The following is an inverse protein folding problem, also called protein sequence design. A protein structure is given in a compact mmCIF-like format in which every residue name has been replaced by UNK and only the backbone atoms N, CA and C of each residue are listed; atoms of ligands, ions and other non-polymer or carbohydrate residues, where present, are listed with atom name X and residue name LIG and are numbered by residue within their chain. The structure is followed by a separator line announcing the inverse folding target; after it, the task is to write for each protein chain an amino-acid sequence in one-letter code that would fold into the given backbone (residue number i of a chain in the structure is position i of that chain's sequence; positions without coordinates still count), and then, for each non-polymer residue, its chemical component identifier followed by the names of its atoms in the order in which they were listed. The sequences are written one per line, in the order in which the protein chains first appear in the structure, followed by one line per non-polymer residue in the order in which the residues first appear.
data_IF_102838189559
#
_entry.id   IF_102838189559
#
_cell.length_a   1.000
_cell.length_b   1.000
_cell.length_c   1.000
_cell.angle_alpha   90.00
_cell.angle_beta   90.00
_cell.angle_gamma   90.00
#
_symmetry.space_group_name_H-M   'P 1'
#
loop_
_entity.id
_entity.type
_entity.pdbx_description
1 polymer ?
#
# COMPACT_ATOMS: atom_id res chain seq x y z
N UNK A 1 10.74 -15.79 -10.72
CA UNK A 1 11.57 -15.48 -9.49
C UNK A 1 10.36 -14.76 -9.11
N UNK A 2 9.81 -15.57 -7.42
CA UNK A 2 8.69 -15.96 -6.37
C UNK A 2 8.75 -13.78 -6.06
N UNK A 3 7.36 -13.08 -6.28
CA UNK A 3 7.31 -12.04 -6.08
C UNK A 3 6.30 -12.17 -4.60
N UNK A 4 5.89 -10.60 -4.01
CA UNK A 4 5.03 -10.80 -3.00
C UNK A 4 4.43 -9.37 -3.32
N UNK A 5 2.81 -9.61 -2.83
CA UNK A 5 2.33 -8.20 -3.37
C UNK A 5 2.31 -7.48 -1.68
N UNK A 6 2.81 -6.39 -1.54
CA UNK A 6 2.74 -5.33 -0.57
C UNK A 6 1.63 -4.51 -0.96
N UNK A 7 1.08 -3.12 -0.13
CA UNK A 7 0.56 -2.08 -0.15
C UNK A 7 1.34 -0.93 0.80
N UNK A 8 1.39 0.11 0.03
CA UNK A 8 1.78 0.80 0.89
C UNK A 8 1.52 2.22 0.81
N UNK A 9 0.99 3.02 1.90
CA UNK A 9 -0.13 3.71 2.20
C UNK A 9 1.00 5.29 2.00
N UNK A 10 0.49 6.04 0.68
CA UNK A 10 1.32 7.65 0.36
C UNK A 10 0.68 8.62 1.01
N UNK A 11 1.03 9.70 0.82
CA UNK A 11 0.82 11.07 0.75
C UNK A 11 0.99 11.67 -0.44
N UNK A 12 -0.22 12.20 -0.78
CA UNK A 12 0.16 13.39 -2.31
C UNK A 12 1.53 13.46 -2.76
N UNK A 13 1.75 13.91 -1.41
CA UNK A 13 3.47 14.55 -1.88
C UNK A 13 4.63 13.39 -2.15
N UNK A 14 4.29 11.87 -1.67
CA UNK A 14 4.78 10.73 -1.67
C UNK A 14 4.99 10.25 -3.43
N UNK A 15 3.51 10.37 -3.54
CA UNK A 15 2.98 10.19 -4.93
C UNK A 15 4.15 11.36 -5.57
N UNK A 16 3.92 12.53 -6.07
CA UNK A 16 5.06 13.49 -6.36
C UNK A 16 6.25 13.00 -6.64
N UNK A 17 6.65 12.76 -5.59
CA UNK A 17 8.23 12.06 -5.29
C UNK A 17 8.44 10.60 -6.25
N UNK A 18 7.79 10.21 -6.22
CA UNK A 18 7.72 8.60 -7.15
C UNK A 18 7.51 9.01 -8.45
N UNK A 19 6.90 10.02 -9.07
CA UNK A 19 6.51 10.38 -10.57
C UNK A 19 8.29 10.91 -10.42
N UNK A 20 8.94 11.60 -9.81
CA UNK A 20 10.33 12.34 -10.39
C UNK A 20 11.37 11.23 -10.00
N UNK A 21 11.83 10.75 -8.58
CA UNK A 21 12.37 10.28 -8.17
C UNK A 21 12.43 8.52 -9.21
N UNK A 22 11.43 7.75 -9.36
CA UNK A 22 10.92 6.41 -9.86
C UNK A 22 10.99 5.22 -8.55
N UNK A 23 11.01 6.01 -7.79
CA UNK A 23 11.12 4.97 -6.22
C UNK A 23 10.24 5.73 -5.14
N UNK A 24 9.87 5.06 -4.71
CA UNK A 24 8.96 4.97 -2.59
C UNK A 24 10.27 4.78 -1.80
N UNK A 25 10.79 5.57 -0.68
CA UNK A 25 11.56 5.91 0.00
C UNK A 25 11.82 7.35 0.51
N UNK A 26 12.95 7.03 2.08
CA UNK A 26 14.18 5.79 1.41
C UNK A 26 13.32 4.74 2.27
N UNK A 27 14.27 3.82 2.41
CA UNK A 27 14.16 2.41 3.15
C UNK A 27 15.07 2.56 4.49
N UNK A 28 13.88 1.88 5.46
CA UNK A 28 12.97 0.91 5.09
C UNK A 28 11.80 1.44 4.93
N UNK A 29 10.97 0.91 3.90
CA UNK A 29 9.64 1.19 3.36
C UNK A 29 8.84 0.21 4.53
N UNK A 30 7.77 1.39 5.06
CA UNK A 30 6.63 0.88 5.94
C UNK A 30 5.71 0.35 4.91
N UNK A 31 4.93 -1.03 4.90
CA UNK A 31 3.96 -1.43 4.03
C UNK A 31 3.32 -2.47 4.78
N UNK A 32 2.19 -2.88 3.98
CA UNK A 32 1.48 -3.82 4.58
C UNK A 32 0.96 -4.72 3.22
N UNK A 33 1.16 -6.05 3.87
CA UNK A 33 0.90 -7.26 3.08
C UNK A 33 0.54 -8.67 3.53
N UNK A 34 -0.01 -9.86 3.07
CA UNK A 34 -0.04 -11.06 3.47
C UNK A 34 1.10 -11.38 4.30
N UNK A 35 0.42 -11.90 5.81
CA UNK A 35 1.67 -12.32 6.78
C UNK A 35 0.75 -13.54 7.24
N UNK A 36 1.81 -14.48 8.10
CA UNK A 36 1.57 -15.77 8.75
C UNK A 36 0.49 -15.07 10.04
N UNK A 37 0.38 -13.65 10.54
CA UNK A 37 -0.23 -13.09 11.52
C UNK A 37 -2.24 -13.34 10.91
N UNK A 38 -2.40 -12.86 9.52
CA UNK A 38 -3.39 -12.89 8.55
C UNK A 38 -3.83 -14.19 8.32
N UNK A 39 -3.04 -15.12 8.07
CA UNK A 39 -3.30 -16.53 7.37
C UNK A 39 -3.86 -16.73 8.74
N UNK A 40 -3.20 -17.08 9.95
CA UNK A 40 -3.53 -17.27 11.10
C UNK A 40 -4.62 -17.06 11.64
N UNK A 41 -5.30 -15.52 11.47
CA UNK A 41 -6.28 -15.03 11.85
C UNK A 41 -7.66 -15.66 10.92
N UNK A 42 -7.38 -16.05 9.93
CA UNK A 42 -8.64 -16.66 8.95
C UNK A 42 -7.22 -17.69 8.19
N UNK A 43 -7.44 -18.77 8.76
CA UNK A 43 -7.19 -19.97 7.98
C UNK A 43 -8.00 -20.53 7.09
N UNK A 44 -9.27 -20.67 7.16
CA UNK A 44 -9.96 -20.49 5.60
C UNK A 44 -10.29 -19.76 4.19
N UNK A 45 -9.29 -19.05 4.88
CA UNK A 45 -9.40 -17.58 4.19
C UNK A 45 -8.63 -17.79 2.79
N UNK A 46 -9.19 -17.24 1.72
CA UNK A 46 -8.23 -17.59 0.11
C UNK A 46 -7.10 -16.49 0.08
N UNK A 47 -6.32 -16.69 -0.73
CA UNK A 47 -5.02 -15.10 -0.87
C UNK A 47 -5.95 -13.81 -1.24
N UNK A 48 -6.80 -13.82 -1.73
CA UNK A 48 -7.75 -12.61 -2.22
C UNK A 48 -8.13 -11.84 -1.26
N UNK A 49 -8.79 -12.83 -0.24
CA UNK A 49 -9.19 -12.34 0.77
C UNK A 49 -8.38 -11.70 2.21
N UNK A 50 -7.38 -12.40 2.06
CA UNK A 50 -6.17 -12.15 2.98
C UNK A 50 -5.24 -10.51 2.28
N UNK A 51 -5.26 -10.93 1.01
CA UNK A 51 -4.60 -9.83 0.33
C UNK A 51 -5.94 -8.02 0.37
N UNK A 52 -6.88 -8.52 0.39
CA UNK A 52 -7.85 -7.48 0.78
C UNK A 52 -7.76 -7.17 2.23
N UNK A 53 -7.69 -8.03 3.20
CA UNK A 53 -7.38 -7.49 4.67
C UNK A 53 -6.37 -6.50 4.49
N UNK A 54 -5.11 -6.94 3.86
CA UNK A 54 -3.52 -6.32 4.15
C UNK A 54 -4.04 -4.70 3.05
N UNK A 55 -5.02 -4.79 2.00
CA UNK A 55 -5.34 -3.47 1.91
C UNK A 55 -5.95 -2.72 2.19
N UNK A 56 -6.74 -2.99 3.38
CA UNK A 56 -7.74 -2.61 4.20
C UNK A 56 -6.80 -1.93 5.04
N UNK A 57 -6.28 -2.64 5.68
CA UNK A 57 -4.66 -2.26 6.90
C UNK A 57 -3.87 -0.64 6.73
N UNK A 58 -4.08 -1.47 5.34
CA UNK A 58 -3.35 0.19 4.24
C UNK A 58 -3.85 1.32 4.41
N UNK A 59 -5.02 0.84 3.61
CA UNK A 59 -5.79 2.46 3.52
C UNK A 59 -6.22 3.38 5.04
N UNK A 60 -6.30 1.96 6.03
CA UNK A 60 -6.75 3.07 7.28
C UNK A 60 -5.05 3.83 8.06
N UNK A 61 -3.88 2.79 7.48
CA UNK A 61 -2.56 3.60 7.55
C UNK A 61 -2.73 5.37 7.07
N UNK A 62 -3.13 4.69 5.39
CA UNK A 62 -2.67 5.80 4.80
C UNK A 62 -3.67 6.70 5.38
N UNK A 63 -5.48 7.07 6.08
CA UNK A 63 -6.03 7.78 6.36
C UNK A 63 -5.61 8.43 7.85
N UNK A 64 -4.29 7.54 8.38
CA UNK A 64 -3.57 7.93 9.71
C UNK A 64 -2.28 8.80 9.40
N UNK A 65 -2.14 8.78 8.51
CA UNK A 65 -0.92 9.37 8.00
C UNK A 65 -1.26 10.99 7.23
N UNK A 66 -2.92 10.87 7.45
CA UNK A 66 -3.21 12.21 6.83
C UNK A 66 -3.27 13.19 7.85
N UNK A 67 -3.96 12.74 9.27
CA UNK A 67 -4.22 13.40 10.27
C UNK A 67 -5.43 14.05 10.26
N UNK A 68 -5.24 15.34 10.84
CA UNK A 68 -6.27 16.48 10.57
C UNK A 68 -6.58 16.76 8.89
N UNK A 69 -5.95 16.48 8.02
CA UNK A 69 -6.13 17.02 6.41
C UNK A 69 -7.54 16.18 5.49
N UNK A 70 -8.01 16.97 5.54
CA UNK A 70 -8.86 16.03 4.67
C UNK A 70 -8.25 16.12 3.09
N UNK A 71 -7.83 14.64 2.38
CA UNK A 71 -7.39 14.23 1.49
C UNK A 71 -7.42 12.90 0.72
N UNK A 72 -7.26 12.74 -0.69
CA UNK A 72 -7.82 11.18 -1.20
C UNK A 72 -6.41 10.71 -0.71
N UNK A 73 -6.70 9.35 0.11
CA UNK A 73 -6.01 8.35 -0.21
C UNK A 73 -5.43 7.74 -0.92
N UNK A 74 -4.49 7.21 -0.63
CA UNK A 74 -3.59 6.91 -1.86
C UNK A 74 -2.60 5.46 -1.09
N UNK A 75 -3.20 4.27 -2.25
CA UNK A 75 -2.57 3.24 -1.47
C UNK A 75 -1.45 2.56 -2.63
N UNK A 76 -0.42 2.63 -2.82
CA UNK A 76 0.48 1.61 -3.70
C UNK A 76 0.54 0.45 -3.67
N UNK A 77 -0.08 -0.38 -4.72
CA UNK A 77 0.17 -2.20 -4.44
C UNK A 77 1.57 -2.03 -5.70
N UNK A 78 2.37 -3.07 -4.78
CA UNK A 78 3.84 -3.69 -5.47
C UNK A 78 4.44 -4.66 -4.64
N UNK A 79 4.92 -5.40 -5.73
CA UNK A 79 5.68 -6.68 -6.34
C UNK A 79 7.21 -6.71 -5.77
N UNK A 80 7.31 -6.96 -4.96
CA UNK A 80 8.66 -6.83 -4.14
C UNK A 80 9.42 -8.79 -4.13
N UNK A 81 10.57 -8.38 -3.88
CA UNK A 81 11.37 -9.68 -3.38
C UNK A 81 10.86 -10.27 -2.45
N UNK A 82 10.30 -11.29 -1.74
CA UNK A 82 9.87 -11.77 -0.27
C UNK A 82 11.13 -11.65 0.25
N UNK A 83 12.12 -12.21 0.27
CA UNK A 83 13.46 -11.56 0.95
C UNK A 83 13.59 -10.66 1.28
N UNK A 84 13.43 -9.27 0.74
CA UNK A 84 13.68 -8.14 1.17
C UNK A 84 12.40 -8.00 2.00
N UNK A 85 11.09 -8.95 2.35
CA UNK A 85 9.83 -8.13 3.38
C UNK A 85 10.18 -8.53 4.64
N UNK A 86 9.49 -8.33 5.82
CA UNK A 86 10.02 -8.64 7.44
C UNK A 86 8.78 -7.77 8.03
N UNK A 87 7.73 -8.95 8.43
CA UNK A 87 6.76 -8.97 8.94
C UNK A 87 7.53 -9.27 10.81
N UNK A 88 7.72 -7.82 11.39
CA UNK A 88 8.15 -8.22 12.84
C UNK A 88 7.28 -8.67 13.74
N UNK A 89 6.05 -8.52 13.32
CA UNK A 89 5.08 -8.80 14.49
C UNK A 89 5.15 -7.71 15.60
N UNK A 90 5.65 -6.87 15.77
CA UNK A 90 5.62 -5.99 16.80
C UNK A 90 4.60 -4.81 16.75
N UNK A 91 4.12 -4.24 15.69
CA UNK A 91 2.82 -3.78 15.18
C UNK A 91 1.66 -4.26 15.68
N UNK A 92 0.73 -3.53 16.28
CA UNK A 92 -0.71 -3.97 16.42
C UNK A 92 -1.44 -4.68 15.03
N UNK A 93 -1.06 -4.29 13.95
CA UNK A 93 -2.16 -4.44 12.62
C UNK A 93 -1.42 -5.93 12.27
N UNK A 94 -2.30 -6.68 11.48
CA UNK A 94 -2.11 -8.05 10.96
C UNK A 94 -1.34 -7.98 9.98
N UNK A 95 -1.28 -7.37 9.15
CA UNK A 95 -0.64 -7.18 7.61
C UNK A 95 0.99 -6.02 7.49
N UNK A 96 0.80 -5.87 9.18
CA UNK A 96 2.01 -4.67 8.36
C UNK A 96 3.32 -5.53 8.43
N UNK A 97 3.96 -5.16 7.45
CA UNK A 97 5.45 -5.32 7.04
C UNK A 97 6.52 -4.51 6.80
N UNK A 98 7.85 -4.50 6.64
CA UNK A 98 8.95 -3.44 6.59
C UNK A 98 9.77 -4.01 4.86
N UNK A 99 9.51 -3.71 4.35
CA UNK A 99 10.30 -3.86 3.07
C UNK A 99 12.23 -2.94 3.40
N UNK A 100 13.17 -3.58 3.00
CA UNK A 100 14.92 -3.23 3.28
C UNK A 100 14.91 -2.53 2.32
N UNK A 101 14.57 -2.28 1.46
CA UNK A 101 14.90 -1.55 0.43
C UNK A 101 13.75 -0.51 -0.25
N UNK A 102 14.26 0.37 -1.13
CA UNK A 102 13.34 1.56 -1.68
C UNK A 102 12.48 0.16 -2.65
N UNK A 103 11.28 1.01 -2.69
CA UNK A 103 10.24 -0.50 -3.78
C UNK A 103 10.40 0.94 -5.16
N UNK A 104 11.19 0.68 -6.02
CA UNK A 104 11.03 0.79 -7.40
C UNK A 104 9.31 1.02 -7.54
N UNK A 105 9.60 2.30 -8.99
CA UNK A 105 8.29 2.87 -9.77
C UNK A 105 7.99 1.42 -10.67
N UNK A 106 8.71 0.57 -11.07
CA UNK A 106 8.92 -0.62 -11.68
C UNK A 106 8.13 -1.29 -11.00
N UNK A 107 8.41 -1.50 -9.49
CA UNK A 107 7.40 -3.21 -9.09
C UNK A 107 6.18 -2.85 -8.60
N UNK A 108 5.77 -1.57 -8.60
CA UNK A 108 4.48 -0.49 -8.33
C UNK A 108 3.68 -1.55 -9.88
N UNK A 109 2.22 -1.82 -9.21
CA UNK A 109 1.35 -2.78 -10.15
C UNK A 109 0.14 -1.80 -9.96
N UNK A 110 -0.49 -1.19 -9.10
CA UNK A 110 -1.63 -0.45 -9.24
C UNK A 110 -1.72 0.52 -8.39
N UNK A 111 -2.57 1.56 -7.96
CA UNK A 111 -2.79 2.43 -7.32
C UNK A 111 -4.62 2.24 -6.93
N UNK A 112 -4.68 2.56 -5.27
CA UNK A 112 -5.99 2.77 -5.01
C UNK A 112 -6.30 4.14 -4.22
N UNK A 113 -6.82 4.68 -4.62
CA UNK A 113 -7.38 6.02 -4.65
C UNK A 113 -8.63 6.54 -4.11
N UNK A 114 -9.47 7.69 -3.23
CA UNK A 114 -10.81 7.49 -2.71
C UNK A 114 -11.05 8.18 -4.35
N UNK A 115 -12.27 8.17 -4.40
CA UNK A 115 -13.30 8.90 -5.38
C UNK A 115 -13.51 9.97 -4.90
N UNK A 116 -13.38 10.03 -3.52
CA UNK A 116 -13.82 11.54 -3.26
C UNK A 116 -12.87 12.13 -1.75
N UNK A 117 -12.43 12.94 -1.39
CA UNK A 117 -11.76 13.32 0.04
C UNK A 117 -12.51 13.04 1.26
N UNK A 118 -12.05 12.70 1.88
CA UNK A 118 -12.84 12.63 3.65
C UNK A 118 -14.14 11.22 3.22
N UNK A 119 -13.56 10.91 2.40
CA UNK A 119 -14.65 9.18 2.26
C UNK A 119 -13.51 7.99 2.73
N UNK A 120 -14.33 7.10 3.59
CA UNK A 120 -13.34 6.33 4.41
C UNK A 120 -13.60 4.85 4.16
N UNK A 121 -14.96 4.86 3.34
CA UNK A 121 -15.15 2.92 2.66
C UNK A 121 -13.85 2.88 1.36
N UNK A 122 -14.31 1.25 2.04
CA UNK A 122 -12.99 0.65 1.28
C UNK A 122 -13.81 0.51 -0.47
N UNK A 123 -15.06 0.73 -0.62
CA UNK A 123 -15.84 0.84 -1.89
C UNK A 123 -15.88 2.19 -2.67
N UNK A 124 -15.04 3.31 -2.19
CA UNK A 124 -14.65 4.54 -3.03
C UNK A 124 -13.26 4.22 -2.93
N UNK A 125 -12.38 3.23 -3.06
CA UNK A 125 -11.02 3.43 -3.53
C UNK A 125 -11.13 3.06 -5.16
N UNK A 126 -10.77 3.92 -6.01
CA UNK A 126 -10.79 3.52 -7.17
C UNK A 126 -9.48 2.82 -7.75
N UNK A 127 -9.39 1.88 -8.39
CA UNK A 127 -7.93 1.24 -9.12
C UNK A 127 -7.98 1.90 -10.12
N UNK A 128 -6.31 2.15 -10.46
CA UNK A 128 -5.38 2.92 -11.40
C UNK A 128 -4.13 1.81 -11.83
N UNK A 129 -3.87 1.37 -12.86
CA UNK A 129 -2.88 0.42 -13.82
C UNK A 129 -2.07 1.60 -12.87
N UNK A 130 -0.53 1.20 -12.69
CA UNK A 130 0.83 1.32 -12.81
C UNK A 130 1.42 2.34 -13.57
N UNK A 131 0.63 2.12 -14.81
CA UNK A 131 0.93 3.08 -16.29
C UNK A 131 -0.05 4.70 -16.25
N UNK A 132 -1.40 4.37 -15.53
CA UNK A 132 -1.86 5.81 -15.20
C UNK A 132 -1.22 6.88 -13.85
N UNK A 133 0.14 6.42 -13.72
CA UNK A 133 0.45 7.71 -12.54
C UNK A 133 0.19 9.02 -12.54
N UNK A 134 -0.08 9.19 -13.99
CA UNK A 134 -0.24 10.41 -14.31
C UNK A 134 -1.56 10.92 -14.37
N UNK A 135 -2.54 10.08 -14.16
CA UNK A 135 -3.89 10.17 -14.03
C UNK A 135 -3.81 10.49 -12.18
N UNK A 136 -3.25 9.48 -11.56
CA UNK A 136 -3.43 9.60 -10.06
C UNK A 136 -2.93 10.96 -9.45
N UNK A 137 -1.64 11.60 -10.90
CA UNK A 137 -1.46 12.79 -10.09
C UNK A 137 -2.29 14.24 -10.21
N UNK A 138 -3.18 13.68 -11.10
CA UNK A 138 -4.10 15.03 -11.38
C UNK A 138 -5.52 14.73 -10.50
N UNK A 139 -5.47 13.61 -9.73
CA UNK A 139 -6.54 13.47 -8.83
C UNK A 139 -5.96 14.14 -7.65
N UNK A 140 -5.09 14.55 -7.19
CA UNK A 140 -3.99 14.60 -6.25
C UNK A 140 -3.74 16.21 -5.50
#
# INVERSE_FOLDING_TARGET
MTQTRIYVPLLPEAVRRLAADREIGPAPVAAFGVTERIERADPTGLEEEWEYAALTEAADAAALLQGTTVAKRVVAAADVDPGAVSSDGTRESLAAVTVASPVSLRQVVSFHVDEEAGDQGMEDLLWYDATELDEVLRLL
#
